data_IF_855028977523
#
_entry.id   IF_855028977523
#
_cell.length_a   1.000
_cell.length_b   1.000
_cell.length_c   1.000
_cell.angle_alpha   90.00
_cell.angle_beta   90.00
_cell.angle_gamma   90.00
#
_symmetry.space_group_name_H-M   'P 1'
#
loop_
_entity.id
_entity.type
_entity.pdbx_description
1 polymer ?
#
# COMPACT_ATOMS: atom_id res chain seq x y z
N UNK A 1 12.43 12.07 11.93
CA UNK A 1 13.57 11.13 10.97
C UNK A 1 12.14 9.99 10.44
N UNK A 2 12.87 9.65 9.38
CA UNK A 2 11.87 8.27 8.52
C UNK A 2 12.73 6.38 9.60
N UNK A 3 11.40 6.66 9.81
CA UNK A 3 11.73 4.89 10.60
C UNK A 3 12.23 3.89 9.84
N UNK A 4 12.99 3.24 10.41
CA UNK A 4 14.24 2.31 9.72
C UNK A 4 12.76 1.19 8.91
N UNK A 5 11.75 0.84 9.42
CA UNK A 5 11.13 -0.24 9.04
C UNK A 5 10.52 0.41 7.64
N UNK A 6 10.12 1.35 7.67
CA UNK A 6 10.14 2.04 5.71
C UNK A 6 10.93 2.45 4.96
N UNK A 7 12.09 1.80 5.46
CA UNK A 7 13.54 2.25 4.79
C UNK A 7 14.12 0.75 3.81
N UNK A 8 13.07 -0.03 3.54
CA UNK A 8 13.62 -1.38 3.01
C UNK A 8 12.78 -1.43 1.47
N UNK A 9 13.51 -2.42 0.57
CA UNK A 9 13.10 -3.06 -0.75
C UNK A 9 12.23 -4.37 0.06
N UNK A 10 11.35 -4.70 -0.39
CA UNK A 10 10.29 -5.83 0.02
C UNK A 10 9.41 -6.33 -0.71
N UNK A 11 8.76 -7.54 -1.02
CA UNK A 11 7.73 -8.03 -1.16
C UNK A 11 6.86 -8.94 -0.58
N UNK A 12 6.07 -8.72 0.14
CA UNK A 12 4.65 -9.10 1.10
C UNK A 12 3.48 -9.41 0.11
N UNK A 13 2.82 -10.33 0.69
CA UNK A 13 1.31 -10.64 0.82
C UNK A 13 0.88 -9.96 1.93
N UNK A 14 -0.38 -9.11 1.53
CA UNK A 14 -0.88 -8.71 2.56
C UNK A 14 -2.79 -8.83 2.43
N UNK A 15 -3.62 -8.01 3.35
CA UNK A 15 -4.90 -8.79 3.22
C UNK A 15 -5.54 -7.20 2.98
N UNK A 16 -6.39 -7.26 2.21
CA UNK A 16 -7.24 -6.51 2.05
C UNK A 16 -9.24 -6.48 2.27
N UNK A 17 -9.59 -6.29 2.95
CA UNK A 17 -10.82 -6.21 3.62
C UNK A 17 -10.84 -7.55 3.07
N UNK A 18 -10.14 -8.65 3.53
CA UNK A 18 -9.94 -10.34 3.52
C UNK A 18 -9.95 -10.74 2.03
N UNK A 19 -9.49 -9.92 1.28
CA UNK A 19 -8.34 -10.33 -0.29
C UNK A 19 -7.22 -10.31 -0.13
N UNK A 20 -6.73 -11.31 -1.27
CA UNK A 20 -4.86 -11.63 -1.49
C UNK A 20 -4.63 -10.63 -2.10
N UNK A 21 -3.70 -9.42 -1.76
CA UNK A 21 -2.99 -8.94 -2.33
C UNK A 21 -1.34 -8.75 -2.27
N UNK A 22 -0.47 -9.31 -3.20
CA UNK A 22 0.85 -8.78 -3.61
C UNK A 22 1.31 -7.72 -3.44
N UNK A 23 1.85 -7.28 -2.98
CA UNK A 23 2.33 -5.96 -2.61
C UNK A 23 4.21 -5.83 -3.31
N UNK A 24 5.02 -4.86 -4.07
CA UNK A 24 6.26 -4.91 -4.41
C UNK A 24 6.32 -3.77 -3.36
N UNK A 25 6.99 -3.32 -2.92
CA UNK A 25 7.32 -1.95 -2.46
C UNK A 25 8.44 -1.41 -2.53
N UNK A 26 9.54 0.03 -2.59
CA UNK A 26 10.22 0.51 -2.99
C UNK A 26 10.40 1.68 -2.19
N UNK A 27 11.11 1.67 -1.42
CA UNK A 27 11.40 2.69 -0.51
C UNK A 27 12.44 3.99 -1.61
N UNK A 28 12.69 3.76 -2.74
CA UNK A 28 13.66 3.97 -3.60
C UNK A 28 13.54 3.90 -5.03
N UNK A 29 12.41 5.12 -5.57
CA UNK A 29 11.91 5.19 -6.79
C UNK A 29 12.50 6.25 -7.54
N UNK A 30 13.54 6.27 -8.86
CA UNK A 30 14.21 5.06 -9.71
C UNK A 30 15.47 4.92 -8.69
N UNK A 31 15.85 3.52 -8.57
CA UNK A 31 17.02 2.82 -8.03
C UNK A 31 17.97 3.28 -7.90
N UNK A 32 18.33 3.92 -9.60
CA UNK A 32 19.13 4.61 -9.68
C UNK A 32 19.05 6.35 -9.41
N UNK A 33 19.49 6.98 -8.34
CA UNK A 33 19.88 8.15 -8.31
C UNK A 33 21.28 8.60 -9.40
N UNK A 34 20.86 9.61 -10.20
CA UNK A 34 21.73 9.98 -10.94
C UNK A 34 22.46 11.38 -9.76
N UNK A 35 23.49 11.40 -9.76
CA UNK A 35 24.40 12.73 -9.15
C UNK A 35 23.58 14.24 -9.48
N UNK A 36 23.13 14.27 -10.66
CA UNK A 36 22.58 15.64 -10.78
C UNK A 36 20.88 15.78 -10.48
N UNK A 37 20.66 14.81 -10.43
CA UNK A 37 18.86 14.34 -9.73
C UNK A 37 18.48 14.88 -8.37
N UNK A 38 18.42 16.38 -8.22
CA UNK A 38 17.81 16.57 -6.57
C UNK A 38 15.82 16.72 -6.63
N UNK A 39 15.76 15.35 -6.97
CA UNK A 39 14.50 15.24 -7.07
C UNK A 39 14.19 14.74 -5.68
N UNK A 40 12.80 15.18 -4.85
CA UNK A 40 12.63 14.40 -3.94
C UNK A 40 12.34 12.99 -3.61
N UNK A 41 12.73 12.61 -2.62
CA UNK A 41 12.73 10.67 -2.15
C UNK A 41 11.60 10.46 -2.52
N UNK A 42 11.25 9.62 -3.72
CA UNK A 42 9.77 8.92 -4.00
C UNK A 42 9.77 7.57 -3.72
N UNK A 43 8.74 6.71 -2.82
CA UNK A 43 8.30 5.61 -2.34
C UNK A 43 7.45 5.00 -3.70
N UNK A 44 7.34 4.03 -4.11
CA UNK A 44 6.80 3.27 -5.25
C UNK A 44 5.85 1.85 -3.99
N UNK A 45 4.95 1.40 -4.60
CA UNK A 45 4.44 0.03 -4.01
C UNK A 45 3.42 -0.16 -5.31
N UNK A 46 3.70 -1.39 -6.01
CA UNK A 46 2.63 -1.97 -6.52
C UNK A 46 2.28 -2.94 -6.04
N UNK A 47 0.45 -2.63 -6.29
CA UNK A 47 -0.50 -3.52 -6.03
C UNK A 47 -0.94 -5.03 -7.04
N UNK A 48 -0.93 -5.83 -6.49
CA UNK A 48 -1.40 -6.96 -7.39
C UNK A 48 -2.60 -7.98 -6.97
N UNK A 49 -3.46 -8.04 -7.39
CA UNK A 49 -4.21 -8.92 -6.81
C UNK A 49 -4.99 -9.57 -8.34
N UNK A 50 -5.14 -11.09 -7.98
CA UNK A 50 -6.46 -11.92 -8.92
C UNK A 50 -7.93 -11.66 -9.08
N UNK A 51 -8.49 -10.98 -7.48
CA UNK A 51 -9.93 -10.13 -8.12
C UNK A 51 -9.50 -8.47 -7.74
N UNK A 52 -10.50 -7.99 -8.85
CA UNK A 52 -10.48 -6.67 -9.34
C UNK A 52 -11.06 -5.70 -7.90
N UNK A 53 -10.05 -5.81 -6.51
CA UNK A 53 -10.07 -5.11 -5.39
C UNK A 53 -9.95 -3.94 -5.83
N UNK A 54 -8.29 -3.84 -5.65
CA UNK A 54 -7.96 -2.93 -5.66
C UNK A 54 -7.55 -1.88 -7.28
N UNK A 55 -8.10 -2.74 -7.91
CA UNK A 55 -8.43 -1.59 -9.11
C UNK A 55 -8.93 -2.61 -10.45
N UNK A 56 -9.70 -1.82 -11.44
CA UNK A 56 -10.51 -3.13 -12.18
C UNK A 56 -9.83 -4.33 -12.82
N UNK A 57 -8.42 -4.16 -12.88
CA UNK A 57 -7.51 -5.08 -13.93
C UNK A 57 -6.56 -5.62 -12.66
N UNK A 58 -6.94 -5.50 -11.41
CA UNK A 58 -6.05 -6.15 -9.85
C UNK A 58 -5.11 -5.41 -9.93
N UNK A 59 -4.67 -4.75 -10.83
CA UNK A 59 -3.38 -3.94 -10.78
C UNK A 59 -3.30 -2.48 -10.67
N UNK A 60 -2.48 -2.20 -9.67
CA UNK A 60 -2.37 -0.28 -9.01
C UNK A 60 -0.61 -0.25 -8.80
N UNK A 61 -0.33 1.27 -9.34
CA UNK A 61 0.84 1.33 -9.19
C UNK A 61 0.51 2.45 -8.49
N UNK A 62 0.91 2.64 -7.07
CA UNK A 62 0.86 3.90 -6.13
C UNK A 62 1.82 4.44 -5.45
N UNK A 63 2.49 5.97 -5.92
CA UNK A 63 3.41 6.69 -5.83
C UNK A 63 3.32 8.00 -4.54
N UNK A 64 4.29 7.69 -3.70
CA UNK A 64 4.34 9.06 -2.67
C UNK A 64 5.80 9.31 -2.42
N UNK A 65 5.70 10.90 -2.08
CA UNK A 65 7.05 11.37 -1.10
C UNK A 65 7.38 10.40 -0.07
N UNK A 66 9.09 10.19 0.43
CA UNK A 66 9.30 9.32 1.19
C UNK A 66 9.12 10.26 2.31
N UNK A 67 9.19 11.61 2.27
CA UNK A 67 8.80 13.09 3.38
C UNK A 67 7.64 12.57 4.00
N UNK A 68 6.44 11.90 3.31
CA UNK A 68 5.55 11.44 4.43
C UNK A 68 5.89 10.59 5.30
N UNK A 69 6.72 9.64 5.17
CA UNK A 69 6.61 8.95 5.91
C UNK A 69 7.46 8.90 7.53
N UNK A 70 7.24 10.27 7.14
CA UNK A 70 8.00 11.31 9.02
C UNK A 70 7.32 11.40 9.49
N UNK A 71 5.78 11.14 9.14
CA UNK A 71 4.35 11.69 9.70
C UNK A 71 3.33 10.44 9.66
N UNK A 72 4.31 9.19 9.14
CA UNK A 72 2.74 8.09 9.66
C UNK A 72 2.73 7.74 11.06
N UNK A 73 1.88 7.34 10.87
CA UNK A 73 1.34 6.65 12.80
C UNK A 73 1.72 5.45 12.45
N UNK A 74 1.96 4.40 11.45
CA UNK A 74 1.62 3.04 11.20
C UNK A 74 2.57 2.46 12.15
N UNK A 75 2.28 1.21 12.92
CA UNK A 75 3.42 1.11 13.53
C UNK A 75 4.53 -0.23 12.47
N UNK A 76 4.12 -0.71 11.34
CA UNK A 76 5.06 -1.01 10.43
C UNK A 76 4.46 -0.92 9.08
N UNK A 77 5.29 -0.88 8.22
CA UNK A 77 5.28 -1.32 6.67
C UNK A 77 3.82 -1.84 6.44
N UNK A 78 3.77 -2.98 6.47
CA UNK A 78 2.53 -4.20 6.22
C UNK A 78 0.95 -3.12 7.07
N UNK A 79 0.99 -2.78 7.83
CA UNK A 79 0.30 -1.97 8.23
C UNK A 79 0.00 -0.65 7.38
N UNK A 80 1.06 -0.01 7.08
CA UNK A 80 0.50 0.72 5.96
C UNK A 80 0.52 0.86 4.55
N UNK A 81 0.79 -0.33 3.91
CA UNK A 81 0.05 -0.72 2.76
C UNK A 81 -1.20 -1.87 2.87
N UNK A 82 -1.14 -2.44 3.59
CA UNK A 82 -3.05 -2.49 4.09
C UNK A 82 -3.78 -1.21 3.96
N UNK A 83 -3.58 -0.21 4.69
CA UNK A 83 -4.28 0.92 4.83
C UNK A 83 -4.43 1.78 3.53
N UNK A 84 -3.38 1.80 2.57
CA UNK A 84 -3.17 2.14 1.19
C UNK A 84 -4.23 1.35 0.28
N UNK A 85 -4.03 -0.20 0.20
CA UNK A 85 -4.59 -1.17 -0.16
C UNK A 85 -6.25 -0.81 0.15
N UNK A 86 -6.61 -0.52 1.39
CA UNK A 86 -8.03 -0.67 1.61
C UNK A 86 -8.50 0.89 1.16
N UNK A 87 -7.98 2.07 1.07
CA UNK A 87 -7.80 2.91 0.45
C UNK A 87 -8.32 3.29 -0.82
N UNK A 88 -7.57 2.53 -1.82
CA UNK A 88 -7.84 2.23 -2.93
C UNK A 88 -8.68 1.26 -3.73
N UNK A 89 -9.14 -0.06 -2.56
CA UNK A 89 -10.70 -0.88 -3.03
C UNK A 89 -11.89 0.08 -2.80
N UNK A 90 -11.86 1.04 -1.52
CA UNK A 90 -12.91 2.39 -1.49
C UNK A 90 -12.91 2.80 -3.11
N UNK A 91 -11.91 3.16 -3.40
CA UNK A 91 -11.77 4.02 -4.58
C UNK A 91 -12.23 3.68 -5.72
N UNK A 92 -11.84 2.25 -5.81
CA UNK A 92 -12.75 1.13 -6.75
C UNK A 92 -13.86 0.73 -6.64
N UNK A 93 -14.63 1.88 -5.58
CA UNK A 93 -16.07 1.41 -5.44
C UNK A 93 -16.20 0.24 -4.44
N UNK A 94 -15.56 -0.52 -3.52
CA UNK A 94 -15.69 -1.67 -2.30
C UNK A 94 -16.00 -0.92 -1.75
N UNK A 95 -17.44 -1.22 -1.31
CA UNK A 95 -18.00 -1.11 0.08
C UNK A 95 -17.52 -2.83 1.21
N UNK A 96 -16.73 -1.69 2.08
CA UNK A 96 -16.62 -3.28 3.08
C UNK A 96 -17.90 -3.29 3.91
N UNK A 97 -18.17 -4.41 4.14
CA UNK A 97 -19.57 -4.97 5.05
C UNK A 97 -19.26 -4.23 6.37
N UNK A 98 -19.97 -3.39 6.74
CA UNK A 98 -20.49 -3.20 8.18
C UNK A 98 -20.06 -4.25 9.04
N UNK A 99 -19.30 -4.09 10.05
CA UNK A 99 -19.14 -4.56 11.13
C UNK A 99 -20.34 -5.08 11.99
N UNK A 100 -21.41 -5.03 12.11
CA UNK A 100 -21.95 -4.73 12.62
C UNK A 100 -23.64 -6.02 12.35
N UNK A 101 -23.48 -6.55 10.80
CA UNK A 101 -24.39 -7.04 10.40
C UNK A 101 -23.88 -9.04 10.08
N UNK A 102 -23.02 -9.59 11.29
CA UNK A 102 -22.18 -11.23 10.86
C UNK A 102 -22.80 -12.08 11.93
N UNK A 103 -24.22 -11.40 12.85
CA UNK A 103 -24.85 -12.51 13.82
C UNK A 103 -26.12 -12.28 13.78
N UNK A 104 -27.03 -13.00 13.38
CA UNK A 104 -28.09 -13.34 13.22
C UNK A 104 -28.75 -14.45 12.01
N UNK A 105 -28.18 -15.38 11.86
CA UNK A 105 -28.98 -17.09 10.92
C UNK A 105 -28.46 -18.11 12.04
N UNK A 106 -28.32 -18.69 12.97
CA UNK A 106 -28.93 -19.70 13.73
C UNK A 106 -29.31 -19.19 14.86
#
# INVERSE_FOLDING_TARGET
MIPEHFKQNIQMDIQVFGFEVQVDYRYWWPEKRSDEVKFPLVCHAEFRSDVPIISPTGYHSHFFYAELLKHSEHGSLEEMLVAIGEHLARQNGYEAPERGNQLSLF
#
